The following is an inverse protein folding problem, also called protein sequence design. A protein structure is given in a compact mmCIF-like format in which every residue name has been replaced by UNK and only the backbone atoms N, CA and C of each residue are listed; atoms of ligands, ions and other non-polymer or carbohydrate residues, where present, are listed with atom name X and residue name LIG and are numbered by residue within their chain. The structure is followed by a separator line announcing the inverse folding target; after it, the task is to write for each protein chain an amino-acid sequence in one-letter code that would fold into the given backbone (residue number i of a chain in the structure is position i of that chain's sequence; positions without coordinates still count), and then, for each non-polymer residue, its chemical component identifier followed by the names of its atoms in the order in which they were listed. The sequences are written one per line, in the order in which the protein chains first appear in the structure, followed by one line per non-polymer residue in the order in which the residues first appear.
data_IF_071437940605
#
_entry.id   IF_071437940605
#
_cell.length_a   1.000
_cell.length_b   1.000
_cell.length_c   1.000
_cell.angle_alpha   90.00
_cell.angle_beta   90.00
_cell.angle_gamma   90.00
#
_symmetry.space_group_name_H-M   'P 1'
#
loop_
_entity.id
_entity.type
_entity.pdbx_description
1 polymer ?
#
# COMPACT_ATOMS: atom_id res chain seq x y z
N UNK A 1 13.58 37.95 13.94
CA UNK A 1 12.78 36.59 14.06
C UNK A 1 13.13 35.67 15.18
N UNK A 2 12.63 34.83 15.36
CA UNK A 2 12.67 33.98 16.75
C UNK A 2 13.91 32.75 15.87
N UNK A 3 14.40 32.36 16.28
CA UNK A 3 14.78 30.60 15.64
C UNK A 3 14.08 29.80 16.04
N UNK A 4 13.98 29.14 15.09
CA UNK A 4 13.32 27.67 15.37
C UNK A 4 13.09 27.00 16.32
N UNK A 5 12.27 26.83 16.93
CA UNK A 5 12.36 25.63 18.21
C UNK A 5 12.81 24.25 17.90
N UNK A 6 13.66 24.08 17.68
CA UNK A 6 14.96 23.04 17.23
C UNK A 6 13.94 21.66 18.21
N UNK A 7 13.53 21.01 17.44
CA UNK A 7 12.95 19.65 18.28
C UNK A 7 13.70 18.27 18.28
N UNK A 8 14.82 18.71 17.24
CA UNK A 8 15.71 17.38 16.64
C UNK A 8 16.64 16.98 18.05
N UNK A 9 17.02 15.58 17.58
CA UNK A 9 18.59 15.61 18.96
C UNK A 9 19.40 14.79 17.89
N UNK A 10 20.63 15.65 16.89
CA UNK A 10 22.04 15.18 16.98
C UNK A 10 22.81 13.96 17.71
N UNK A 11 22.52 14.33 18.81
CA UNK A 11 23.58 13.63 19.64
C UNK A 11 22.70 12.26 19.78
N UNK A 12 21.54 11.92 19.56
CA UNK A 12 20.63 10.69 19.06
C UNK A 12 21.13 9.95 17.85
N UNK A 13 21.46 10.49 17.07
CA UNK A 13 21.74 10.16 15.54
C UNK A 13 23.14 9.72 15.08
N UNK A 14 24.07 10.62 16.21
CA UNK A 14 25.28 10.44 16.46
C UNK A 14 25.82 8.86 17.13
N UNK A 15 25.09 8.81 18.15
CA UNK A 15 25.16 7.01 19.08
C UNK A 15 24.16 6.48 18.36
N UNK A 16 23.53 6.36 17.30
CA UNK A 16 22.77 5.31 16.63
C UNK A 16 23.85 5.18 15.43
N UNK A 17 24.33 5.83 14.82
CA UNK A 17 25.29 5.62 13.68
C UNK A 17 26.48 5.17 14.41
N UNK A 18 27.20 5.67 15.63
CA UNK A 18 27.82 4.91 16.45
C UNK A 18 28.17 3.52 16.57
N UNK A 19 26.73 2.98 16.87
CA UNK A 19 26.17 1.84 17.71
C UNK A 19 26.08 0.37 15.66
N UNK A 20 25.72 1.05 14.77
CA UNK A 20 25.22 1.03 13.31
C UNK A 20 26.11 0.72 12.63
N UNK A 21 27.46 1.49 12.65
CA UNK A 21 28.72 1.16 12.21
C UNK A 21 29.92 0.31 13.02
N UNK A 22 29.49 0.26 14.05
CA UNK A 22 30.57 -0.70 14.84
C UNK A 22 30.15 -1.97 14.24
N UNK A 23 29.15 -2.74 13.58
CA UNK A 23 28.81 -4.05 13.52
C UNK A 23 28.32 -4.21 12.39
N UNK A 24 28.71 -2.75 11.42
CA UNK A 24 28.17 -3.16 9.67
C UNK A 24 29.21 -4.05 8.84
N UNK A 25 28.77 -4.34 8.12
CA UNK A 25 29.53 -5.49 6.65
C UNK A 25 30.40 -4.43 6.63
N UNK A 26 31.82 -4.90 5.91
CA UNK A 26 32.82 -4.34 5.16
C UNK A 26 32.14 -3.51 4.21
N UNK A 27 32.13 -2.22 3.80
CA UNK A 27 32.06 -1.45 2.57
C UNK A 27 30.67 -0.95 2.58
N UNK A 28 29.48 -1.67 3.54
CA UNK A 28 28.38 -0.79 3.68
C UNK A 28 28.58 0.54 4.25
N UNK A 29 27.52 1.51 3.65
CA UNK A 29 27.76 2.85 3.70
C UNK A 29 25.94 3.74 4.02
N UNK A 30 25.62 3.80 4.98
CA UNK A 30 24.26 4.29 5.45
C UNK A 30 23.46 5.34 4.16
N UNK A 31 22.75 4.92 3.77
CA UNK A 31 21.75 6.04 3.28
C UNK A 31 21.02 6.84 3.98
N UNK A 32 20.96 7.64 4.38
CA UNK A 32 20.75 8.69 4.61
C UNK A 32 20.21 9.72 4.06
N UNK A 33 18.98 10.92 4.27
CA UNK A 33 18.66 11.35 3.26
C UNK A 33 18.10 12.46 3.90
N UNK A 34 17.77 13.59 3.52
CA UNK A 34 17.04 14.65 4.48
C UNK A 34 15.40 14.61 3.97
N UNK A 35 14.32 15.18 5.08
CA UNK A 35 13.00 14.67 5.61
C UNK A 35 12.66 16.40 5.60
N UNK A 36 11.11 16.92 5.70
CA UNK A 36 10.46 17.91 5.80
C UNK A 36 10.75 18.01 7.41
N UNK A 37 11.13 19.47 7.66
CA UNK A 37 11.12 19.66 8.92
C UNK A 37 9.63 19.47 9.69
N UNK A 38 9.61 18.76 11.17
CA UNK A 38 8.31 17.97 11.36
C UNK A 38 7.43 17.42 10.87
N UNK A 39 8.03 16.75 9.45
CA UNK A 39 7.57 16.00 8.81
C UNK A 39 8.12 14.44 8.71
N UNK A 40 7.48 13.82 8.13
CA UNK A 40 7.48 12.50 7.68
C UNK A 40 8.03 12.52 6.05
N UNK A 41 7.82 13.33 5.28
CA UNK A 41 8.05 13.38 3.95
C UNK A 41 9.59 13.51 3.33
N UNK A 42 9.92 12.91 2.41
CA UNK A 42 11.33 13.92 1.54
C UNK A 42 11.05 15.03 0.88
N UNK A 43 12.34 15.69 1.51
CA UNK A 43 12.14 17.23 1.41
C UNK A 43 11.77 17.32 -0.50
N UNK A 44 11.02 18.35 -0.19
CA UNK A 44 10.25 18.34 -2.22
C UNK A 44 11.64 19.57 -2.82
N UNK A 45 11.47 18.46 -4.29
CA UNK A 45 12.36 19.40 -5.60
C UNK A 45 13.67 18.13 -5.69
N UNK A 46 14.00 17.18 -5.14
CA UNK A 46 15.10 15.93 -5.55
C UNK A 46 14.01 14.51 -4.76
N UNK A 47 14.39 13.42 -5.95
CA UNK A 47 14.19 12.61 -5.33
C UNK A 47 14.92 12.01 -4.31
N UNK A 48 14.56 11.86 -3.03
CA UNK A 48 15.60 10.83 -2.12
C UNK A 48 16.57 10.32 -2.27
N UNK A 49 15.91 9.14 -3.65
CA UNK A 49 17.08 8.40 -4.15
C UNK A 49 18.12 8.67 -4.69
N UNK A 50 17.95 9.68 -4.81
CA UNK A 50 19.06 10.79 -5.70
C UNK A 50 19.82 11.30 -4.69
N UNK A 51 19.31 12.10 -3.63
CA UNK A 51 20.17 12.69 -2.70
C UNK A 51 20.47 12.17 -1.36
N UNK A 52 20.82 11.09 -1.47
CA UNK A 52 21.73 10.54 -0.04
C UNK A 52 22.64 11.39 0.18
N UNK A 53 22.99 11.60 1.61
CA UNK A 53 23.92 11.91 2.47
C UNK A 53 24.97 11.78 3.24
N UNK A 54 26.17 12.19 3.29
CA UNK A 54 27.09 11.98 4.34
C UNK A 54 26.38 11.70 6.09
N UNK A 55 27.16 10.95 6.84
CA UNK A 55 26.52 11.19 8.20
C UNK A 55 26.97 12.52 8.58
N UNK A 56 27.94 13.10 8.11
CA UNK A 56 28.23 15.06 8.51
C UNK A 56 27.07 15.39 8.25
N UNK A 57 26.88 15.48 6.81
CA UNK A 57 25.81 16.58 6.76
C UNK A 57 24.47 15.73 7.00
N UNK A 58 24.24 14.86 7.36
CA UNK A 58 22.99 14.27 8.01
C UNK A 58 22.98 14.51 9.53
N UNK A 59 24.02 15.01 10.20
CA UNK A 59 23.90 15.75 11.52
C UNK A 59 23.76 17.00 11.57
N UNK A 60 24.29 17.77 10.65
CA UNK A 60 24.45 19.00 10.22
C UNK A 60 22.92 19.84 9.61
N UNK A 61 22.36 18.87 9.02
CA UNK A 61 20.69 19.19 8.93
C UNK A 61 19.84 19.01 10.01
N UNK A 62 20.05 17.98 10.78
CA UNK A 62 19.18 17.56 11.95
C UNK A 62 19.66 19.02 13.05
N UNK A 63 20.83 19.25 13.17
CA UNK A 63 21.23 20.84 13.98
C UNK A 63 20.10 21.82 13.32
N UNK A 64 20.21 21.75 11.97
CA UNK A 64 18.87 22.84 11.55
C UNK A 64 17.74 22.12 12.12
N UNK A 65 17.72 21.25 12.19
CA UNK A 65 15.58 21.03 12.50
C UNK A 65 15.17 20.22 11.70
N UNK A 66 15.76 19.82 10.43
CA UNK A 66 15.40 18.52 9.68
C UNK A 66 15.63 17.73 10.36
N UNK A 67 14.76 16.42 9.76
CA UNK A 67 14.51 15.00 10.04
C UNK A 67 15.51 14.33 9.18
N UNK A 68 15.48 13.33 9.70
CA UNK A 68 16.91 12.47 8.77
C UNK A 68 15.81 11.17 8.46
N UNK A 69 16.00 10.59 7.05
CA UNK A 69 15.55 9.38 6.89
C UNK A 69 17.03 8.39 6.61
N UNK A 70 16.69 7.45 7.36
CA UNK A 70 17.63 5.81 7.20
C UNK A 70 16.61 4.77 5.83
N UNK A 71 17.07 4.76 4.91
CA UNK A 71 16.82 3.74 3.81
C UNK A 71 17.73 2.48 3.68
N UNK A 72 17.06 1.43 3.80
CA UNK A 72 17.53 -0.04 3.04
C UNK A 72 17.68 0.29 1.79
N UNK A 73 18.56 -0.47 1.00
CA UNK A 73 18.83 -0.20 -0.40
C UNK A 73 18.71 -1.85 -0.81
N UNK A 74 18.31 -1.70 -2.55
CA UNK A 74 19.00 -3.54 -3.37
C UNK A 74 20.19 -3.53 -3.09
N UNK A 75 21.18 -2.57 -2.73
CA UNK A 75 22.97 -2.93 -2.60
C UNK A 75 23.39 -2.62 -1.45
N UNK A 76 22.62 -2.50 -0.55
CA UNK A 76 23.36 -2.80 0.99
C UNK A 76 22.78 -4.45 1.66
N UNK A 77 22.86 -4.67 2.96
CA UNK A 77 22.14 -5.82 3.66
C UNK A 77 21.63 -5.06 4.79
N UNK A 78 21.46 -3.86 4.92
CA UNK A 78 20.16 -3.10 6.11
C UNK A 78 18.93 -3.47 5.76
N UNK A 79 18.38 -4.30 6.59
CA UNK A 79 17.00 -4.84 7.31
C UNK A 79 16.31 -4.16 8.24
N UNK A 80 15.46 -3.40 7.79
CA UNK A 80 14.59 -2.44 9.18
C UNK A 80 13.52 -3.50 9.08
N UNK A 81 12.99 -3.72 10.44
CA UNK A 81 11.33 -4.37 10.40
C UNK A 81 10.86 -3.25 11.63
N UNK A 82 9.93 -2.03 10.88
CA UNK A 82 9.04 -1.60 11.50
C UNK A 82 8.15 -2.11 12.13
N UNK A 83 7.66 -2.63 13.53
CA UNK A 83 6.50 -2.81 14.05
C UNK A 83 5.47 -1.88 14.60
N UNK A 84 4.29 -1.60 14.37
CA UNK A 84 3.57 -0.76 15.11
C UNK A 84 2.32 -0.97 15.69
N UNK A 85 2.32 -2.91 15.77
CA UNK A 85 1.65 -3.75 17.07
C UNK A 85 2.15 -4.62 17.64
N UNK A 86 2.45 -4.43 18.85
CA UNK A 86 3.58 -5.43 19.69
C UNK A 86 2.45 -6.50 19.91
N UNK A 87 1.36 -6.70 20.02
CA UNK A 87 0.72 -7.65 20.19
C UNK A 87 0.52 -8.30 19.29
N UNK A 88 0.78 -8.27 17.94
CA UNK A 88 0.39 -9.36 16.66
C UNK A 88 1.61 -9.22 15.91
N UNK A 89 2.69 -8.45 16.98
CA UNK A 89 4.54 -9.50 16.72
C UNK A 89 4.60 -9.74 18.27
N UNK A 90 4.68 -10.89 18.11
CA UNK A 90 4.81 -11.50 20.07
C UNK A 90 6.41 -11.13 20.10
N UNK A 91 7.01 -10.44 20.98
CA UNK A 91 8.37 -10.40 21.53
C UNK A 91 9.16 -11.44 21.33
N UNK A 92 8.52 -12.98 21.38
CA UNK A 92 9.51 -13.78 21.28
C UNK A 92 10.17 -14.48 19.89
N UNK A 93 9.25 -13.89 19.17
CA UNK A 93 9.29 -13.79 17.66
C UNK A 93 10.59 -13.08 17.22
N UNK A 94 10.38 -12.31 18.08
CA UNK A 94 11.33 -10.91 17.36
C UNK A 94 13.14 -11.11 17.67
N UNK A 95 13.74 -11.73 16.88
CA UNK A 95 15.74 -11.70 17.21
C UNK A 95 15.93 -10.69 18.00
N UNK A 96 16.38 -10.23 18.85
CA UNK A 96 17.16 -9.23 19.52
C UNK A 96 18.34 -8.57 18.58
N UNK A 97 18.23 -6.92 18.76
CA UNK A 97 19.03 -6.39 17.96
C UNK A 97 18.82 -4.76 18.78
N UNK A 98 19.37 -4.13 17.95
CA UNK A 98 19.08 -2.03 18.19
C UNK A 98 17.81 -2.08 18.07
N UNK A 99 16.78 -1.53 19.10
CA UNK A 99 15.67 -1.50 18.96
C UNK A 99 15.53 0.39 19.49
N UNK A 100 14.83 1.34 17.98
CA UNK A 100 14.55 1.94 18.22
C UNK A 100 13.12 2.66 18.73
N UNK A 101 12.29 3.58 19.68
CA UNK A 101 11.05 4.06 19.87
C UNK A 101 10.58 4.49 18.86
N UNK A 102 9.44 4.33 17.96
CA UNK A 102 8.83 5.27 17.33
C UNK A 102 8.30 6.70 17.71
N UNK A 103 7.78 8.13 17.17
CA UNK A 103 7.13 8.99 17.31
C UNK A 103 5.79 8.26 18.67
N UNK A 104 4.91 7.82 18.73
CA UNK A 104 3.87 7.39 19.09
C UNK A 104 3.88 6.62 20.07
N UNK A 105 5.48 5.96 20.58
CA UNK A 105 5.72 5.35 21.76
C UNK A 105 5.13 3.90 21.88
N UNK A 106 4.55 3.40 21.16
CA UNK A 106 4.13 2.46 20.85
C UNK A 106 4.93 1.54 19.97
N UNK A 107 5.01 1.91 18.93
CA UNK A 107 5.80 1.23 17.74
C UNK A 107 7.45 1.37 18.12
N UNK A 108 7.58 0.17 17.48
CA UNK A 108 9.27 -0.18 17.65
C UNK A 108 10.16 -0.69 16.00
N UNK A 109 11.29 0.36 15.36
CA UNK A 109 12.12 -0.08 14.69
C UNK A 109 13.21 -1.02 15.05
N UNK A 110 13.60 -2.52 14.31
CA UNK A 110 14.43 -3.33 14.41
C UNK A 110 15.10 -3.25 13.63
N UNK A 111 16.44 -2.94 13.93
CA UNK A 111 17.79 -3.03 12.53
C UNK A 111 18.79 -4.23 12.77
N UNK A 112 18.83 -4.97 11.39
CA UNK A 112 19.57 -5.68 11.41
C UNK A 112 20.35 -5.47 9.59
N UNK A 113 21.38 -6.87 9.67
CA UNK A 113 21.98 -6.92 8.41
C UNK A 113 21.74 -8.14 8.04
N UNK A 114 20.61 -8.52 6.79
CA UNK A 114 20.52 -9.69 5.88
C UNK A 114 22.08 -10.15 4.76
N UNK A 115 22.60 -10.56 5.40
CA UNK A 115 24.29 -10.68 4.76
C UNK A 115 23.35 -11.69 3.41
N UNK A 116 23.34 -12.59 3.73
CA UNK A 116 22.51 -13.61 2.64
C UNK A 116 21.31 -13.06 1.55
N UNK A 117 21.34 -12.13 1.88
CA UNK A 117 19.75 -11.34 1.51
C UNK A 117 18.47 -11.93 1.02
N UNK A 118 18.44 -13.09 2.31
CA UNK A 118 17.35 -13.49 2.38
C UNK A 118 16.21 -12.82 2.48
N UNK A 119 16.54 -12.11 3.71
CA UNK A 119 15.43 -11.18 4.27
C UNK A 119 15.19 -9.38 3.48
N UNK A 120 16.16 -9.25 2.31
CA UNK A 120 15.90 -7.92 1.80
C UNK A 120 14.49 -8.51 0.80
N UNK A 121 13.54 -8.03 1.62
CA UNK A 121 12.31 -8.57 1.17
C UNK A 121 11.36 -6.85 2.04
N UNK A 122 11.09 -6.32 0.78
CA UNK A 122 9.45 -5.88 1.54
C UNK A 122 7.92 -6.30 1.64
N UNK A 123 7.56 -6.31 3.01
CA UNK A 123 6.84 -7.13 3.70
C UNK A 123 5.79 -6.19 4.52
N UNK A 124 4.31 -5.67 3.65
CA UNK A 124 3.30 -4.65 4.60
C UNK A 124 2.64 -5.37 5.07
N UNK A 125 2.47 -5.79 6.41
CA UNK A 125 1.34 -6.53 7.00
C UNK A 125 0.22 -5.66 7.69
N UNK A 126 0.49 -4.50 7.24
CA UNK A 126 -1.17 -3.62 7.97
C UNK A 126 -0.51 -2.90 9.06
N UNK A 127 -1.79 -3.34 10.58
CA UNK A 127 -1.64 -2.98 11.72
C UNK A 127 -0.21 -3.63 12.20
N UNK A 128 0.46 -4.75 12.09
CA UNK A 128 0.66 -5.37 12.42
C UNK A 128 3.05 -4.69 12.09
N UNK A 129 2.43 -3.88 11.58
CA UNK A 129 3.87 -3.08 10.73
C UNK A 129 4.19 -3.58 9.30
N UNK A 130 5.37 -3.55 9.31
CA UNK A 130 6.38 -3.48 7.80
C UNK A 130 7.83 -3.87 8.06
N UNK A 131 8.00 -5.11 7.18
CA UNK A 131 9.15 -5.13 6.93
C UNK A 131 9.90 -4.45 5.44
N UNK A 132 10.95 -3.23 5.99
CA UNK A 132 11.57 -2.18 5.06
C UNK A 132 12.77 -2.35 4.79
N UNK A 133 13.30 -2.93 3.58
CA UNK A 133 14.51 -3.36 3.03
C UNK A 133 15.18 -2.75 1.80
N UNK A 134 13.73 -2.93 0.91
CA UNK A 134 14.86 -2.39 -0.38
C UNK A 134 14.20 -1.26 -0.93
N UNK A 135 14.75 0.47 -0.95
CA UNK A 135 14.06 0.98 -1.48
C UNK A 135 12.88 1.72 -0.30
N UNK A 136 13.13 1.16 0.65
CA UNK A 136 11.98 1.72 1.76
C UNK A 136 12.94 2.38 2.89
N UNK A 137 12.01 3.10 3.76
CA UNK A 137 13.04 3.91 4.67
C UNK A 137 11.86 4.01 6.48
N UNK A 138 12.95 4.66 7.41
CA UNK A 138 12.29 4.97 8.59
C UNK A 138 12.94 6.49 9.01
N UNK A 139 12.10 6.71 9.55
CA UNK A 139 12.84 7.97 10.13
C UNK A 139 13.84 7.65 11.50
N UNK A 140 15.20 8.48 10.99
CA UNK A 140 16.24 7.97 11.97
C UNK A 140 16.24 8.77 13.38
N UNK A 141 16.25 8.23 14.12
CA UNK A 141 16.84 8.35 15.32
C UNK A 141 17.29 9.90 15.89
N UNK A 142 16.53 10.34 16.85
CA UNK A 142 16.94 12.35 16.76
C UNK A 142 16.01 12.63 15.66
N UNK A 143 15.07 12.28 14.95
CA UNK A 143 14.05 12.78 14.44
C UNK A 143 13.27 13.26 15.46
N UNK A 144 12.35 14.50 14.91
CA UNK A 144 10.81 14.61 15.67
C UNK A 144 9.75 14.78 14.55
N UNK A 145 8.85 14.09 15.34
CA UNK A 145 7.21 14.45 13.94
C UNK A 145 6.14 14.70 15.38
N UNK A 146 5.84 15.84 15.42
CA UNK A 146 4.32 16.40 16.79
C UNK A 146 3.61 14.80 16.80
N UNK A 147 3.03 14.70 18.04
CA UNK A 147 1.84 14.30 18.44
C UNK A 147 0.86 14.84 18.51
N UNK A 148 -0.95 14.60 17.87
CA UNK A 148 -1.78 14.95 18.56
C UNK A 148 -1.80 14.91 20.17
N UNK A 149 -3.23 15.29 20.51
CA UNK A 149 -3.27 15.10 22.27
C UNK A 149 -3.92 13.85 22.41
N UNK A 150 -4.64 13.39 21.35
CA UNK A 150 -5.55 12.08 21.65
C UNK A 150 -3.82 11.08 21.19
N UNK A 151 -3.21 10.87 20.13
CA UNK A 151 -1.88 10.21 20.57
C UNK A 151 -1.34 10.36 21.99
N UNK A 152 -0.96 11.17 22.07
CA UNK A 152 -0.16 11.52 23.37
C UNK A 152 -0.73 10.71 24.98
N UNK A 153 -2.20 11.33 24.95
CA UNK A 153 -3.14 10.53 26.00
C UNK A 153 -2.87 8.85 25.78
N UNK A 154 -3.32 8.26 24.50
CA UNK A 154 -2.79 6.58 24.62
C UNK A 154 -1.36 6.07 25.16
N UNK A 155 -0.50 7.36 25.40
CA UNK A 155 0.80 6.90 25.45
C UNK A 155 0.65 6.28 27.23
N UNK A 156 1.81 5.43 27.30
CA UNK A 156 2.36 5.74 29.21
C UNK A 156 2.60 6.67 29.33
N UNK A 157 2.13 6.81 30.34
CA UNK A 157 2.49 8.33 31.32
C UNK A 157 3.70 8.65 31.26
N UNK A 158 4.98 7.24 31.90
CA UNK A 158 6.37 7.61 31.77
C UNK A 158 7.05 7.89 30.21
N UNK A 159 5.91 7.65 29.13
CA UNK A 159 6.68 7.75 27.74
C UNK A 159 6.05 9.31 27.18
N UNK A 160 5.29 9.63 27.50
CA UNK A 160 4.63 11.38 27.56
C UNK A 160 5.53 11.74 26.94
N UNK A 161 6.40 12.08 28.00
CA UNK A 161 7.72 13.11 28.00
C UNK A 161 8.86 13.08 26.62
N UNK A 162 8.60 11.91 25.64
CA UNK A 162 9.56 11.49 24.88
C UNK A 162 8.40 11.86 23.33
N UNK A 163 7.19 12.01 23.68
CA UNK A 163 6.38 12.17 22.58
C UNK A 163 6.48 12.68 21.36
N UNK A 164 6.49 12.77 20.22
CA UNK A 164 7.00 12.67 19.11
C UNK A 164 8.61 12.54 18.49
N UNK A 165 9.28 11.83 19.94
CA UNK A 165 10.78 11.48 19.60
C UNK A 165 11.08 10.25 18.68
N UNK A 166 12.03 10.15 18.08
CA UNK A 166 12.73 9.07 17.48
C UNK A 166 13.85 8.30 18.24
N UNK A 167 14.33 7.50 19.58
CA UNK A 167 14.71 7.35 20.13
C UNK A 167 15.29 6.28 20.21
N UNK A 168 16.80 5.56 20.48
CA UNK A 168 17.32 4.30 21.07
C UNK A 168 16.87 4.15 22.06
N UNK A 169 15.78 2.78 22.59
CA UNK A 169 15.52 2.69 23.39
C UNK A 169 16.11 0.93 24.08
N UNK A 170 16.40 0.32 23.22
CA UNK A 170 17.60 -0.85 23.82
C UNK A 170 18.94 -0.52 22.88
N UNK A 171 19.89 -0.05 23.85
CA UNK A 171 21.49 -0.35 22.94
C UNK A 171 21.48 -1.85 22.93
N UNK A 172 21.86 -2.73 21.91
CA UNK A 172 22.01 -4.01 21.57
C UNK A 172 23.08 -3.92 20.01
N UNK A 173 24.27 -4.54 20.58
CA UNK A 173 24.48 -4.88 19.11
C UNK A 173 23.68 -5.57 17.79
N UNK A 174 24.02 -4.60 16.59
CA UNK A 174 23.45 -5.69 15.39
C UNK A 174 23.79 -7.13 15.27
N UNK A 175 21.95 -7.56 15.06
CA UNK A 175 22.41 -8.76 14.90
C UNK A 175 22.02 -8.90 12.80
N UNK A 176 22.79 -10.11 12.56
CA UNK A 176 21.75 -10.78 11.58
C UNK A 176 20.86 -11.15 11.69
N UNK A 177 20.18 -11.10 10.15
CA UNK A 177 18.43 -11.81 10.26
C UNK A 177 18.86 -12.64 8.86
N UNK A 178 17.81 -13.48 8.69
CA UNK A 178 17.50 -14.31 7.73
C UNK A 178 15.97 -14.78 7.56
N UNK A 179 15.65 -14.83 6.38
CA UNK A 179 13.85 -14.82 5.94
C UNK A 179 13.11 -15.58 6.86
N UNK A 180 13.93 -16.84 7.66
CA UNK A 180 13.15 -18.49 8.25
C UNK A 180 13.40 -16.87 9.82
N UNK A 181 13.94 -16.69 10.55
CA UNK A 181 14.03 -15.63 11.41
C UNK A 181 12.68 -14.63 11.37
N UNK A 182 12.50 -14.36 10.69
CA UNK A 182 11.05 -13.51 10.69
C UNK A 182 9.77 -14.09 11.80
N UNK A 183 9.14 -13.05 11.98
CA UNK A 183 8.09 -13.18 12.77
C UNK A 183 7.16 -14.02 11.65
N UNK A 184 6.01 -14.65 12.23
CA UNK A 184 5.16 -15.34 11.59
C UNK A 184 4.18 -14.68 10.72
N UNK A 185 3.66 -13.29 10.98
CA UNK A 185 2.70 -12.82 10.52
C UNK A 185 3.51 -12.16 8.93
N UNK A 186 4.80 -11.68 9.40
CA UNK A 186 5.74 -11.16 7.78
C UNK A 186 5.99 -12.43 7.41
N UNK A 187 6.01 -13.37 7.49
CA UNK A 187 6.28 -14.55 6.56
C UNK A 187 4.85 -15.18 6.10
N UNK A 188 3.92 -15.47 6.82
CA UNK A 188 2.38 -16.06 6.12
C UNK A 188 2.03 -14.98 4.96
N UNK A 189 2.09 -13.76 5.38
CA UNK A 189 2.03 -12.34 4.10
C UNK A 189 3.04 -12.44 2.83
N UNK A 190 4.02 -13.10 3.27
CA UNK A 190 4.59 -13.24 2.47
C UNK A 190 4.11 -14.62 0.93
N UNK A 191 4.07 -15.43 2.15
CA UNK A 191 3.61 -16.58 1.00
C UNK A 191 2.70 -15.99 0.09
N UNK A 192 1.32 -15.50 1.02
CA UNK A 192 0.10 -14.80 0.70
C UNK A 192 0.23 -13.81 -0.50
N UNK A 193 1.37 -13.03 -0.56
CA UNK A 193 1.82 -12.18 -2.06
C UNK A 193 2.31 -13.02 -2.78
N UNK A 194 3.53 -14.17 -2.43
CA UNK A 194 3.92 -15.07 -3.44
C UNK A 194 2.46 -15.90 -5.06
N UNK A 195 1.95 -16.26 -3.72
CA UNK A 195 0.27 -17.56 -4.38
C UNK A 195 -0.27 -16.24 -5.30
N UNK A 196 -0.96 -15.12 -4.78
CA UNK A 196 -1.16 -13.90 -5.33
C UNK A 196 -0.72 -13.58 -6.51
N UNK A 197 0.59 -13.15 -6.71
CA UNK A 197 1.30 -12.86 -7.94
C UNK A 197 1.77 -14.12 -9.11
N UNK A 198 2.07 -15.71 -8.48
CA UNK A 198 1.53 -16.70 -9.43
C UNK A 198 0.12 -16.83 -10.37
N UNK A 199 -0.71 -16.32 -9.01
CA UNK A 199 -2.27 -16.31 -9.61
C UNK A 199 -2.33 -15.09 -10.70
N UNK A 200 -1.28 -14.06 -10.61
CA UNK A 200 -1.35 -12.79 -11.35
C UNK A 200 -1.05 -13.31 -12.74
N UNK A 201 -0.30 -13.92 -12.42
CA UNK A 201 0.73 -14.72 -13.65
C UNK A 201 -0.20 -15.50 -14.44
N UNK A 202 -0.45 -16.42 -13.85
CA UNK A 202 -1.24 -17.54 -14.44
C UNK A 202 -3.03 -16.98 -15.09
N UNK A 203 -3.11 -15.89 -14.50
CA UNK A 203 -4.33 -15.24 -15.69
C UNK A 203 -4.01 -14.76 -16.64
N UNK A 204 -2.43 -13.80 -16.34
CA UNK A 204 -2.13 -13.30 -17.57
C UNK A 204 -1.70 -13.87 -18.88
N UNK A 205 -1.26 -14.88 -18.52
CA UNK A 205 -1.00 -16.03 -19.58
C UNK A 205 -2.41 -16.64 -20.23
N UNK A 206 -3.24 -17.44 -19.53
CA UNK A 206 -4.17 -17.49 -19.87
C UNK A 206 -5.28 -16.29 -20.80
N UNK A 207 -5.17 -14.64 -20.13
CA UNK A 207 -5.41 -13.33 -21.16
C UNK A 207 -4.99 -13.82 -22.35
N UNK A 208 -3.76 -13.83 -22.40
CA UNK A 208 -2.72 -14.14 -23.79
C UNK A 208 -3.29 -14.83 -24.79
N UNK A 209 -3.71 -16.34 -24.07
CA UNK A 209 -4.09 -17.49 -24.98
C UNK A 209 -5.58 -17.07 -25.96
N UNK A 210 -6.19 -16.39 -24.49
CA UNK A 210 -7.47 -16.17 -24.98
C UNK A 210 -7.28 -14.74 -26.07
N UNK A 211 -7.86 -14.86 -26.75
CA UNK A 211 -8.13 -13.32 -27.64
C UNK A 211 -8.32 -12.47 -26.64
N UNK A 212 -7.92 -11.14 -26.69
CA UNK A 212 -8.00 -10.01 -25.52
C UNK A 212 -9.58 -9.90 -25.70
N UNK A 213 -10.78 -10.47 -25.38
CA UNK A 213 -11.91 -9.65 -25.38
C UNK A 213 -11.38 -8.49 -24.58
N UNK A 214 -10.38 -7.72 -25.39
CA UNK A 214 -10.25 -6.08 -24.64
C UNK A 214 -11.77 -5.55 -24.40
N UNK A 215 -12.09 -5.32 -24.02
CA UNK A 215 -13.64 -3.96 -23.41
C UNK A 215 -12.70 -3.08 -24.67
N UNK A 216 -12.27 -3.66 -25.85
CA UNK A 216 -12.28 -2.22 -27.57
C UNK A 216 -13.55 -1.57 -27.09
N UNK A 217 -12.89 -0.62 -27.14
CA UNK A 217 -13.88 0.74 -26.95
C UNK A 217 -14.91 0.38 -28.26
N UNK A 218 -15.61 -0.51 -28.38
CA UNK A 218 -17.04 -0.19 -29.23
C UNK A 218 -17.52 0.76 -28.53
N UNK A 219 -17.49 2.40 -29.42
CA UNK A 219 -18.07 3.16 -28.51
C UNK A 219 -20.05 2.77 -29.10
N UNK A 220 -20.69 2.68 -28.48
CA UNK A 220 -22.24 2.44 -28.47
C UNK A 220 -23.07 2.33 -27.03
N UNK A 221 -24.15 3.28 -27.15
CA UNK A 221 -25.23 3.18 -26.66
C UNK A 221 -25.70 1.59 -25.37
N UNK A 222 -24.58 1.14 -25.63
CA UNK A 222 -24.80 -0.29 -24.78
C UNK A 222 -23.92 -1.00 -23.73
N UNK A 223 -22.81 0.28 -23.93
CA UNK A 223 -21.68 0.05 -23.24
C UNK A 223 -21.99 1.38 -21.73
N UNK A 224 -21.82 -0.29 -20.77
CA UNK A 224 -21.48 -0.07 -19.16
C UNK A 224 -20.78 2.05 -18.64
N UNK A 225 -21.24 2.79 -18.71
CA UNK A 225 -20.57 3.93 -17.69
C UNK A 225 -19.79 3.31 -16.69
N UNK A 226 -19.77 2.43 -16.24
CA UNK A 226 -18.52 1.90 -15.32
C UNK A 226 -17.22 1.66 -15.91
N UNK A 227 -17.05 1.38 -17.10
CA UNK A 227 -15.53 1.42 -17.89
C UNK A 227 -15.15 3.11 -18.77
N UNK A 228 -16.18 3.61 -18.34
CA UNK A 228 -15.81 4.99 -19.03
C UNK A 228 -15.34 5.81 -17.44
N UNK A 229 -15.20 5.44 -16.48
CA UNK A 229 -15.15 5.92 -14.57
C UNK A 229 -13.58 6.42 -15.23
N UNK A 230 -12.99 7.50 -14.40
CA UNK A 230 -11.81 7.13 -13.92
C UNK A 230 -11.52 7.41 -12.41
N UNK A 231 -9.93 7.34 -11.58
CA UNK A 231 -9.92 6.80 -9.95
C UNK A 231 -10.81 8.34 -9.65
N UNK A 232 -10.93 9.59 -10.49
CA UNK A 232 -11.14 10.48 -9.37
C UNK A 232 -12.69 10.64 -9.40
N UNK A 233 -13.32 10.45 -10.60
CA UNK A 233 -14.77 10.00 -10.65
C UNK A 233 -15.08 9.48 -9.18
N UNK A 234 -14.37 7.88 -8.49
CA UNK A 234 -14.66 7.07 -7.17
C UNK A 234 -14.35 7.55 -6.61
N UNK A 235 -13.08 8.18 -6.17
CA UNK A 235 -12.13 8.46 -5.00
C UNK A 235 -12.57 9.87 -4.86
N UNK A 236 -13.25 10.93 -5.43
CA UNK A 236 -13.26 12.24 -4.81
C UNK A 236 -11.91 12.88 -5.33
N UNK A 237 -11.17 12.36 -5.77
CA UNK A 237 -9.49 13.10 -5.64
C UNK A 237 -9.30 13.27 -7.39
N UNK A 238 -9.76 14.92 -7.24
CA UNK A 238 -8.52 15.52 -8.89
C UNK A 238 -7.34 15.07 -9.04
N UNK A 239 -6.74 15.28 -9.91
CA UNK A 239 -5.78 15.36 -10.80
C UNK A 239 -4.64 16.22 -9.39
N UNK A 240 -3.61 15.63 -8.86
CA UNK A 240 -2.82 16.46 -7.91
C UNK A 240 -1.52 16.71 -8.71
N UNK A 241 -1.20 16.11 -10.24
CA UNK A 241 0.19 16.24 -10.53
C UNK A 241 1.12 15.38 -9.49
N UNK A 242 1.28 14.19 -9.36
CA UNK A 242 1.71 13.82 -8.14
C UNK A 242 2.05 14.01 -7.03
N UNK A 243 1.50 15.21 -6.86
CA UNK A 243 1.57 15.67 -5.14
C UNK A 243 0.68 14.74 -4.20
N UNK A 244 1.66 14.21 -3.36
CA UNK A 244 0.86 13.54 -2.28
C UNK A 244 -0.36 14.06 -1.05
N UNK A 245 -1.45 13.71 -1.00
CA UNK A 245 -2.82 13.76 -0.51
C UNK A 245 -3.58 12.89 0.12
N UNK A 246 -3.39 13.36 1.27
CA UNK A 246 -4.45 12.21 2.30
C UNK A 246 -5.20 10.99 1.60
N UNK A 247 -5.17 10.24 2.06
CA UNK A 247 -5.91 8.78 1.59
C UNK A 247 -7.46 9.03 2.17
N UNK A 248 -8.31 8.55 0.94
CA UNK A 248 -10.21 8.82 1.41
C UNK A 248 -10.38 7.59 2.32
N UNK A 249 -10.99 7.30 3.65
CA UNK A 249 -11.12 6.42 5.15
C UNK A 249 -11.64 5.34 4.52
N UNK A 250 -12.52 5.19 3.31
CA UNK A 250 -13.59 4.04 2.70
C UNK A 250 -12.29 2.95 2.05
N UNK A 251 -10.89 3.73 1.71
CA UNK A 251 -10.26 2.74 1.18
C UNK A 251 -9.05 2.33 2.44
N UNK A 252 -8.60 2.97 3.33
CA UNK A 252 -7.71 2.66 4.30
C UNK A 252 -8.63 3.15 6.04
N UNK A 253 -9.40 1.90 6.30
CA UNK A 253 -9.82 1.76 7.82
C UNK A 253 -8.60 2.77 8.77
N UNK A 254 -7.39 2.19 8.63
CA UNK A 254 -6.59 2.91 9.69
C UNK A 254 -6.33 4.29 8.94
N UNK A 255 -6.96 5.45 9.57
CA UNK A 255 -7.10 6.42 9.09
C UNK A 255 -5.67 7.01 9.49
N UNK A 256 -4.69 7.02 8.90
CA UNK A 256 -3.28 7.58 9.09
C UNK A 256 -3.31 9.09 8.90
N UNK A 257 -3.78 9.94 9.89
CA UNK A 257 -3.86 11.12 9.90
C UNK A 257 -2.53 12.16 9.37
N UNK A 258 -0.99 11.01 9.61
CA UNK A 258 0.20 11.66 9.28
C UNK A 258 -0.48 12.29 7.94
N UNK A 259 -1.21 12.19 6.79
CA UNK A 259 -1.62 12.87 5.70
C UNK A 259 -0.43 12.01 4.89
N UNK A 260 -1.28 12.68 3.25
CA UNK A 260 -0.14 12.30 1.83
C UNK A 260 0.09 11.04 1.68
N UNK A 261 -0.89 10.20 1.81
CA UNK A 261 -0.85 8.53 1.63
C UNK A 261 -0.95 7.89 0.18
N UNK A 262 -1.84 9.13 -0.57
CA UNK A 262 -2.18 8.92 -1.72
C UNK A 262 -1.52 9.85 -3.06
N UNK A 263 -1.17 9.84 -4.48
CA UNK A 263 -1.55 10.88 -5.39
C UNK A 263 -2.24 10.63 -6.63
N UNK A 264 -2.59 11.35 -7.19
CA UNK A 264 -3.77 11.74 -8.70
C UNK A 264 -2.74 12.17 -9.90
N UNK A 265 -3.29 11.22 -10.58
CA UNK A 265 -1.98 11.60 -11.99
C UNK A 265 -2.20 10.84 -12.74
N UNK A 266 -2.87 11.13 -14.09
CA UNK A 266 -3.01 10.58 -15.42
C UNK A 266 -4.81 9.46 -14.91
N UNK A 267 -5.24 9.83 -14.29
CA UNK A 267 -6.69 9.15 -14.03
C UNK A 267 -6.16 7.71 -12.98
N UNK A 268 -5.12 7.88 -12.46
CA UNK A 268 -4.73 6.59 -11.47
C UNK A 268 -4.55 6.97 -10.16
N UNK A 269 -4.48 6.30 -9.01
CA UNK A 269 -4.52 6.84 -8.08
C UNK A 269 -3.53 5.90 -7.25
N UNK A 270 -2.09 6.71 -6.85
CA UNK A 270 -0.85 5.48 -6.28
C UNK A 270 -1.63 5.27 -5.14
N UNK A 271 -1.47 4.32 -4.18
CA UNK A 271 -1.46 4.33 -2.96
C UNK A 271 -0.30 4.26 -2.65
N UNK A 272 0.60 4.89 -1.85
CA UNK A 272 2.31 5.17 -1.11
C UNK A 272 2.25 3.94 0.37
N UNK A 273 1.47 4.11 0.51
CA UNK A 273 1.67 2.72 1.94
C UNK A 273 1.55 1.60 1.14
N UNK A 274 0.88 0.96 0.41
CA UNK A 274 1.21 -0.27 -0.11
C UNK A 274 1.92 -0.64 -1.55
N UNK A 275 2.06 0.75 -2.01
CA UNK A 275 3.14 0.90 -3.17
C UNK A 275 2.25 0.63 -4.27
N UNK A 276 1.25 1.03 -4.45
CA UNK A 276 0.53 0.16 -5.68
C UNK A 276 -0.41 1.34 -6.45
N UNK A 277 -0.88 1.14 -7.76
CA UNK A 277 -1.54 2.06 -8.52
C UNK A 277 -3.14 1.31 -8.95
N UNK A 278 -3.82 1.77 -8.54
CA UNK A 278 -5.90 1.75 -8.67
C UNK A 278 -6.33 2.62 -10.16
N UNK A 279 -6.73 2.33 -10.92
CA UNK A 279 -7.90 2.41 -11.40
C UNK A 279 -9.15 2.69 -10.82
N UNK A 280 -10.50 3.40 -11.68
CA UNK A 280 -11.54 3.56 -11.51
C UNK A 280 -11.60 2.03 -10.81
N UNK A 281 -11.98 0.98 -11.56
CA UNK A 281 -12.37 -0.54 -11.37
C UNK A 281 -11.80 -1.21 -10.03
N UNK A 282 -10.22 -1.11 -9.69
CA UNK A 282 -9.44 -1.73 -9.02
C UNK A 282 -10.02 -0.89 -7.44
N UNK A 283 -10.20 0.21 -7.58
CA UNK A 283 -10.64 1.31 -6.75
C UNK A 283 -12.20 0.80 -5.61
N UNK A 284 -13.13 0.82 -7.22
CA UNK A 284 -14.31 0.38 -6.46
C UNK A 284 -14.36 -1.35 -6.03
N UNK A 285 -13.50 -2.14 -6.68
CA UNK A 285 -13.23 -3.63 -6.44
C UNK A 285 -12.64 -3.58 -4.45
N UNK A 286 -12.51 -2.99 -4.37
CA UNK A 286 -11.74 -2.32 -2.93
C UNK A 286 -13.41 -2.01 -2.22
N UNK A 287 -13.84 -1.14 -2.40
CA UNK A 287 -14.41 -0.88 -1.64
C UNK A 287 -15.86 -1.63 -1.88
N UNK A 288 -16.29 -2.33 -2.60
CA UNK A 288 -17.24 -3.39 -2.55
C UNK A 288 -16.52 -4.61 -1.88
N UNK A 289 -15.66 -4.80 -1.47
CA UNK A 289 -15.07 -5.41 -0.44
C UNK A 289 -14.59 -7.18 -1.36
N UNK A 290 -14.03 -6.79 -2.45
CA UNK A 290 -13.79 -7.77 -3.14
C UNK A 290 -12.66 -8.06 -2.70
N UNK A 291 -11.47 -7.23 -3.02
CA UNK A 291 -9.95 -7.42 -3.15
C UNK A 291 -9.10 -6.45 -1.83
N UNK A 292 -8.85 -6.69 -0.76
CA UNK A 292 -8.31 -5.68 -0.15
C UNK A 292 -7.27 -4.41 -0.97
N UNK A 293 -6.50 -3.42 -0.73
CA UNK A 293 -5.78 -2.35 -1.40
C UNK A 293 -4.87 -3.14 -2.37
N UNK A 294 -3.85 -4.05 -1.64
CA UNK A 294 -2.72 -4.25 -1.71
C UNK A 294 -2.55 -5.77 -2.54
N UNK A 295 -4.07 -5.99 -2.98
CA UNK A 295 -4.20 -7.55 -3.55
C UNK A 295 -5.41 -6.83 -4.74
N UNK A 296 -6.05 -5.42 -4.93
CA UNK A 296 -6.97 -5.30 -6.03
C UNK A 296 -5.57 -4.13 -6.78
N UNK A 297 -4.97 -3.43 -6.51
CA UNK A 297 -4.16 -3.02 -7.25
C UNK A 297 -3.00 -3.43 -8.08
N UNK A 298 -2.65 -2.34 -8.89
CA UNK A 298 -1.23 -2.85 -9.93
C UNK A 298 0.40 -1.88 -8.93
N UNK A 299 1.32 -2.91 -8.88
CA UNK A 299 2.17 -2.71 -8.62
C UNK A 299 3.37 -2.39 -9.37
N UNK A 300 4.29 -0.97 -8.83
CA UNK A 300 4.74 -0.50 -9.72
C UNK A 300 5.57 -0.76 -10.23
N UNK A 301 5.72 -0.98 -12.22
CA UNK A 301 6.70 -1.92 -12.74
C UNK A 301 6.10 -2.74 -13.28
N UNK A 302 4.74 -3.11 -12.89
CA UNK A 302 3.71 -4.13 -13.29
C UNK A 302 2.43 -3.88 -14.48
N UNK A 303 2.71 -4.90 -15.33
CA UNK A 303 1.78 -4.44 -16.55
C UNK A 303 -0.05 -4.97 -16.22
N UNK A 304 -0.08 -5.54 -15.05
CA UNK A 304 -1.34 -5.96 -14.92
C UNK A 304 -1.82 -5.39 -13.24
N UNK A 305 -2.95 -5.28 -13.13
CA UNK A 305 -4.00 -4.93 -12.13
C UNK A 305 -4.15 -6.59 -11.67
N UNK A 306 -4.33 -6.82 -10.20
CA UNK A 306 -4.34 -7.63 -9.10
C UNK A 306 -5.81 -8.30 -9.57
N UNK A 307 -6.76 -6.99 -9.61
CA UNK A 307 -8.39 -7.56 -10.08
C UNK A 307 -8.21 -8.09 -11.47
N UNK A 308 -9.15 -9.02 -11.69
CA UNK A 308 -9.48 -9.78 -12.87
C UNK A 308 -10.96 -8.66 -13.48
N UNK A 309 -10.57 -7.45 -14.31
CA UNK A 309 -11.71 -7.00 -15.47
C UNK A 309 -12.56 -7.92 -16.12
N UNK A 310 -12.11 -9.05 -16.47
CA UNK A 310 -13.05 -9.96 -17.40
C UNK A 310 -13.44 -11.02 -16.49
N UNK A 311 -13.15 -11.08 -15.34
CA UNK A 311 -14.08 -11.79 -14.63
C UNK A 311 -15.53 -11.76 -14.04
N UNK A 312 -16.79 -12.43 -14.75
CA UNK A 312 -18.18 -12.20 -14.68
C UNK A 312 -18.43 -12.03 -13.07
N UNK A 313 -18.25 -12.27 -12.27
CA UNK A 313 -18.65 -12.61 -10.75
C UNK A 313 -18.11 -10.81 -10.39
N UNK A 314 -16.48 -11.02 -10.57
CA UNK A 314 -16.17 -9.57 -10.26
C UNK A 314 -16.66 -8.47 -10.69
N UNK A 315 -16.81 -8.28 -12.32
CA UNK A 315 -17.73 -7.26 -12.73
C UNK A 315 -19.09 -7.25 -11.93
N UNK A 316 -19.77 -8.29 -11.85
CA UNK A 316 -21.22 -8.42 -11.49
C UNK A 316 -21.24 -7.12 -9.99
N UNK A 317 -20.23 -7.71 -9.32
CA UNK A 317 -19.47 -7.16 -7.97
C UNK A 317 -19.56 -5.89 -7.91
N UNK A 318 -18.66 -5.29 -8.42
CA UNK A 318 -18.34 -3.83 -8.68
C UNK A 318 -19.18 -3.05 -9.51
N UNK A 319 -19.85 -3.34 -10.43
CA UNK A 319 -21.03 -2.81 -11.16
C UNK A 319 -22.01 -2.58 -10.17
N UNK A 320 -22.74 -3.43 -9.71
CA UNK A 320 -23.61 -3.16 -8.83
C UNK A 320 -23.29 -1.97 -7.79
N UNK A 321 -22.12 -2.61 -7.02
CA UNK A 321 -21.75 -1.52 -5.90
C UNK A 321 -21.58 -0.30 -6.28
N UNK A 322 -21.02 0.09 -7.52
CA UNK A 322 -20.75 1.13 -8.75
C UNK A 322 -22.40 1.92 -8.71
N UNK A 323 -23.42 0.93 -9.41
CA UNK A 323 -24.85 2.02 -9.41
C UNK A 323 -25.41 2.22 -7.65
N UNK A 324 -25.60 0.92 -6.78
CA UNK A 324 -25.93 1.28 -5.65
C UNK A 324 -25.21 2.52 -4.73
N UNK A 325 -24.50 3.27 -5.31
CA UNK A 325 -23.61 4.53 -4.65
C UNK A 325 -23.63 5.37 -5.62
N UNK A 326 -24.17 5.40 -6.64
CA UNK A 326 -24.28 6.55 -7.48
C UNK A 326 -23.46 6.91 -8.55
N UNK A 327 -22.26 5.82 -8.42
CA UNK A 327 -21.13 6.52 -9.26
C UNK A 327 -20.97 6.03 -11.05
N UNK A 328 -22.51 5.49 -11.20
CA UNK A 328 -23.15 5.20 -12.61
C UNK A 328 -24.66 5.51 -12.36
N UNK A 329 -25.39 5.75 -13.73
CA UNK A 329 -26.66 6.00 -13.66
C UNK A 329 -27.77 4.27 -12.89
N UNK A 330 -28.61 4.78 -12.94
CA UNK A 330 -29.70 3.33 -12.29
C UNK A 330 -29.74 2.61 -13.27
N UNK A 331 -29.84 2.94 -14.43
CA UNK A 331 -30.33 2.15 -16.12
C UNK A 331 -28.96 1.91 -16.55
N UNK A 332 -28.22 2.22 -16.51
CA UNK A 332 -26.89 1.47 -16.91
C UNK A 332 -26.99 0.06 -17.33
N UNK A 333 -26.36 -0.33 -18.29
CA UNK A 333 -26.58 -1.59 -18.84
C UNK A 333 -25.35 -2.21 -17.79
N UNK A 334 -25.96 -3.39 -17.67
CA UNK A 334 -24.89 -4.67 -17.12
C UNK A 334 -23.94 -5.01 -18.24
N UNK A 335 -22.80 -5.25 -17.25
CA UNK A 335 -21.75 -6.02 -18.33
C UNK A 335 -22.25 -6.78 -18.61
N UNK A 336 -21.56 -7.56 -19.83
CA UNK A 336 -21.84 -8.85 -20.48
C UNK A 336 -21.43 -9.83 -19.62
N UNK A 337 -20.06 -9.86 -19.38
CA UNK A 337 -19.63 -10.86 -18.35
C UNK A 337 -20.12 -10.98 -16.71
N UNK A 338 -20.63 -9.98 -16.70
CA UNK A 338 -21.65 -9.94 -15.47
C UNK A 338 -23.06 -10.37 -15.56
N UNK A 339 -23.75 -10.48 -16.85
CA UNK A 339 -24.75 -10.77 -16.68
C UNK A 339 -25.19 -12.13 -17.26
N UNK A 340 -23.53 -12.91 -17.76
CA UNK A 340 -23.12 -13.88 -18.24
C UNK A 340 -22.74 -15.02 -16.81
N UNK A 341 -22.16 -14.22 -15.95
CA UNK A 341 -22.43 -14.57 -14.38
C UNK A 341 -23.86 -14.78 -13.72
N UNK A 342 -24.76 -13.77 -13.89
CA UNK A 342 -25.99 -13.47 -13.52
C UNK A 342 -26.17 -14.93 -13.52
N UNK A 343 -26.74 -15.23 -14.88
CA UNK A 343 -27.28 -16.15 -15.70
C UNK A 343 -27.33 -17.69 -15.27
N UNK A 344 -25.74 -18.00 -15.00
CA UNK A 344 -25.02 -19.15 -14.62
C UNK A 344 -25.72 -19.49 -13.11
N UNK A 345 -25.73 -18.04 -12.59
CA UNK A 345 -26.01 -18.35 -10.99
C UNK A 345 -27.61 -18.53 -10.56
N UNK A 346 -28.17 -18.06 -11.44
CA UNK A 346 -29.76 -18.13 -11.47
C UNK A 346 -30.14 -19.42 -12.43
N UNK A 347 -28.88 -20.48 -12.90
CA UNK A 347 -28.84 -21.51 -13.43
C UNK A 347 -29.96 -21.54 -14.09
N UNK A 348 -29.78 -20.29 -15.05
CA UNK A 348 -30.81 -19.83 -16.60
C UNK A 348 -29.68 -20.73 -17.88
N UNK A 349 -28.50 -20.90 -17.77
CA UNK A 349 -27.60 -21.07 -18.71
C UNK A 349 -26.54 -21.77 -17.68
N UNK A 350 -26.22 -23.20 -18.45
CA UNK A 350 -24.36 -23.39 -17.58
C UNK A 350 -23.10 -22.94 -18.53
N UNK A 351 -22.17 -22.95 -17.63
CA UNK A 351 -21.30 -22.41 -17.80
C UNK A 351 -20.43 -22.84 -19.21
N UNK A 352 -20.68 -24.15 -20.07
CA UNK A 352 -20.88 -24.90 -21.38
C UNK A 352 -21.22 -24.00 -22.14
N UNK A 353 -22.55 -23.22 -21.96
CA UNK A 353 -23.34 -22.35 -23.13
C UNK A 353 -22.64 -21.01 -23.27
N UNK A 354 -21.65 -20.77 -23.03
CA UNK A 354 -20.98 -19.59 -22.92
C UNK A 354 -20.27 -19.30 -23.99
N UNK A 355 -19.95 -18.70 -25.17
CA UNK A 355 -18.68 -18.69 -26.07
C UNK A 355 -19.01 -16.96 -25.99
N UNK A 356 -17.45 -17.13 -26.22
CA UNK A 356 -16.43 -15.82 -26.22
C UNK A 356 -17.18 -15.43 -25.29
N UNK A 357 -17.72 -15.38 -23.93
CA UNK A 357 -17.94 -14.46 -22.65
C UNK A 357 -18.83 -14.09 -23.24
N UNK A 358 -19.85 -14.22 -23.94
CA UNK A 358 -21.42 -13.95 -24.43
C UNK A 358 -22.26 -15.03 -24.19
N UNK A 359 -23.28 -14.77 -23.73
CA UNK A 359 -24.36 -15.22 -23.25
C UNK A 359 -25.61 -16.21 -24.20
N UNK A 360 -25.53 -16.77 -25.02
CA UNK A 360 -26.54 -16.77 -25.92
C UNK A 360 -28.29 -16.00 -26.14
N UNK A 361 -28.72 -15.37 -26.95
CA UNK A 361 -29.59 -14.53 -26.75
C UNK A 361 -30.90 -14.90 -26.28
N UNK A 362 -31.11 -16.19 -26.05
CA UNK A 362 -32.16 -16.90 -25.60
C UNK A 362 -32.15 -16.74 -23.96
N UNK A 363 -31.16 -16.88 -23.23
CA UNK A 363 -30.77 -17.24 -22.22
C UNK A 363 -30.44 -15.86 -21.23
N UNK A 364 -29.72 -14.48 -22.52
CA UNK A 364 -30.14 -13.31 -21.85
C UNK A 364 -31.40 -12.58 -21.92
N UNK A 365 -32.52 -12.75 -22.41
CA UNK A 365 -33.63 -12.55 -22.48
C UNK A 365 -34.41 -13.13 -21.23
N UNK A 366 -34.08 -14.61 -21.17
CA UNK A 366 -34.31 -15.43 -19.70
C UNK A 366 -33.99 -14.31 -18.29
N UNK A 367 -32.45 -14.61 -18.28
CA UNK A 367 -32.00 -14.04 -17.34
C UNK A 367 -32.44 -12.20 -16.70
N UNK A 368 -32.39 -11.52 -18.18
CA UNK A 368 -33.36 -10.16 -17.79
C UNK A 368 -34.67 -10.65 -17.35
N UNK A 369 -35.45 -10.98 -17.56
CA UNK A 369 -36.85 -10.90 -17.24
C UNK A 369 -36.90 -11.79 -15.44
N UNK A 370 -36.35 -12.64 -14.84
CA UNK A 370 -35.55 -13.30 -13.74
C UNK A 370 -35.00 -12.10 -12.96
N UNK A 371 -34.05 -11.20 -13.75
CA UNK A 371 -33.65 -9.84 -12.62
C UNK A 371 -34.30 -8.89 -12.45
N UNK A 372 -35.54 -8.53 -13.56
CA UNK A 372 -36.54 -7.71 -13.66
C UNK A 372 -37.97 -7.71 -12.16
N UNK A 373 -37.78 -9.52 -12.25
CA UNK A 373 -39.13 -10.09 -11.19
C UNK A 373 -38.51 -9.59 -10.16
N UNK A 374 -37.02 -10.32 -9.69
CA UNK A 374 -36.38 -9.74 -8.48
C UNK A 374 -35.97 -8.48 -8.00
N UNK A 375 -36.47 -7.58 -8.87
CA UNK A 375 -36.46 -5.98 -8.63
C UNK A 375 -35.50 -5.54 -8.74
N UNK A 376 -34.51 -6.13 -10.17
CA UNK A 376 -32.94 -5.21 -10.63
C UNK A 376 -33.32 -4.80 -11.70
N UNK A 377 -32.66 -3.69 -11.99
CA UNK A 377 -32.58 -3.14 -13.34
C UNK A 377 -31.42 -3.17 -13.82
N UNK A 378 -31.15 -3.87 -15.00
CA UNK A 378 -30.31 -4.29 -15.83
C UNK A 378 -29.67 -3.56 -16.63
N UNK A 379 -30.41 -2.26 -16.50
CA UNK A 379 -30.36 -1.04 -17.75
C UNK A 379 -30.58 -1.71 -19.36
N UNK A 380 -30.40 -3.34 -19.69
CA UNK A 380 -30.78 -3.44 -21.13
C UNK A 380 -31.91 -3.96 -21.84
N UNK A 381 -32.39 -4.08 -22.39
CA UNK A 381 -33.89 -4.43 -23.21
C UNK A 381 -33.27 -5.33 -24.06
#
# INVERSE_FOLDING_TARGET
MALPDIKTNPEELLKFHTILMKYAPNGYLPFYFVLEIGGKEPKAGISWKKNRKSFEQAIKLMEKGYNIGIAGTDNDALCIMDVDDMNQVPFDQIKPTLQITSRKRIGRHYYYFSLDGSAKKNIPTGDAGEVRSVWYYVLAPGSYVSCDAEDIEAMPEEERQYAGRYTITVERPLSEITYDEFPDVYKRRYEEKKRDDISKALRSVNKQIRKPISPARKEGKLMSALWKLDVGDVSGIGNTGGKRVPMPLEMHSSGSKTGHNCSVDNGKLTCWRHYIVHNAFSYLAVLAGILPCERAGKEHGSSYFGVDMCDGETVYKVWSYAKLHGFIPEDDPIPWSALAYYAISKKVCAKKDIVDGKIPKVFSIVALMIAKKEGLNFGRV
#
